data_IF_195804020741
#
_entry.id   IF_195804020741
#
_cell.length_a   1.000
_cell.length_b   1.000
_cell.length_c   1.000
_cell.angle_alpha   90.00
_cell.angle_beta   90.00
_cell.angle_gamma   90.00
#
_symmetry.space_group_name_H-M   'P 1'
#
loop_
_entity.id
_entity.type
_entity.pdbx_description
1 polymer ?
#
# COMPACT_ATOMS: atom_id res chain seq x y z
N UNK A 1 3.05 26.09 15.63
CA UNK A 1 2.90 25.17 14.93
C UNK A 1 1.34 24.28 14.87
N UNK A 2 0.47 25.31 14.72
CA UNK A 2 -0.79 25.20 15.19
C UNK A 2 -1.50 25.39 14.37
N UNK A 3 -1.31 26.05 13.37
CA UNK A 3 -2.12 26.28 12.29
C UNK A 3 -2.48 25.71 10.97
N UNK A 4 -1.30 24.82 10.35
CA UNK A 4 -1.97 23.18 9.64
C UNK A 4 -1.93 22.54 9.58
N UNK A 5 -2.31 21.82 10.95
CA UNK A 5 -2.99 20.65 11.86
C UNK A 5 -4.91 21.13 11.68
N UNK A 6 -5.17 22.22 12.28
CA UNK A 6 -6.33 22.59 12.30
C UNK A 6 -7.24 23.26 11.21
N UNK A 7 -6.56 23.60 9.79
CA UNK A 7 -6.41 23.91 8.33
C UNK A 7 -6.93 22.56 7.75
N UNK A 8 -6.32 21.28 7.78
CA UNK A 8 -5.76 20.05 7.75
C UNK A 8 -7.38 19.44 8.10
N UNK A 9 -7.41 19.33 9.02
CA UNK A 9 -8.71 18.97 10.01
C UNK A 9 -10.11 19.44 9.20
N UNK A 10 -10.43 20.92 8.91
CA UNK A 10 -11.51 21.29 8.26
C UNK A 10 -11.36 21.35 6.56
N UNK A 11 -10.42 21.14 6.19
CA UNK A 11 -10.60 20.91 4.90
C UNK A 11 -10.93 19.60 4.58
N UNK A 12 -10.45 18.11 5.20
CA UNK A 12 -10.52 16.85 4.72
C UNK A 12 -11.92 16.89 5.26
N UNK A 13 -12.52 17.31 6.86
CA UNK A 13 -13.68 17.03 7.18
C UNK A 13 -14.64 17.47 5.96
N UNK A 14 -14.98 19.18 5.84
CA UNK A 14 -15.67 19.88 4.48
C UNK A 14 -15.59 18.32 3.10
N UNK A 15 -14.30 18.39 2.46
CA UNK A 15 -14.74 17.31 1.60
C UNK A 15 -15.18 16.01 2.04
N UNK A 16 -14.72 15.22 2.81
CA UNK A 16 -15.66 13.95 3.37
C UNK A 16 -16.97 14.17 3.33
N UNK A 17 -17.76 15.37 4.11
CA UNK A 17 -18.76 15.80 4.20
C UNK A 17 -19.61 16.07 3.29
N UNK A 18 -19.16 16.81 1.89
CA UNK A 18 -19.66 17.03 0.71
C UNK A 18 -19.96 15.52 -0.28
N UNK A 19 -19.05 14.94 -0.24
CA UNK A 19 -18.93 13.61 -1.12
C UNK A 19 -20.07 12.83 0.01
N UNK A 20 -19.97 12.92 0.97
CA UNK A 20 -21.43 12.06 1.92
C UNK A 20 -22.76 12.38 1.68
N UNK A 21 -22.62 13.45 1.44
CA UNK A 21 -24.36 14.48 0.70
C UNK A 21 -24.44 13.85 -0.42
N UNK A 22 -23.29 13.38 -1.29
CA UNK A 22 -23.56 13.40 -2.88
C UNK A 22 -23.61 11.90 -3.06
N UNK A 23 -22.87 10.62 -2.03
CA UNK A 23 -22.79 9.60 -2.90
C UNK A 23 -23.98 9.06 -1.66
N UNK A 24 -23.95 7.22 -2.18
CA UNK A 24 -25.26 6.72 -1.09
C UNK A 24 -24.03 5.97 -0.33
N UNK A 25 -24.70 5.91 0.81
CA UNK A 25 -24.41 5.03 1.88
C UNK A 25 -23.64 3.66 1.42
N UNK A 26 -24.13 3.07 0.80
CA UNK A 26 -23.52 1.68 0.34
C UNK A 26 -22.38 1.80 -0.11
N UNK A 27 -21.86 2.52 -1.02
CA UNK A 27 -20.83 3.02 -1.76
C UNK A 27 -19.78 3.39 -1.14
N UNK A 28 -20.33 4.34 -0.04
CA UNK A 28 -19.31 4.74 1.03
C UNK A 28 -18.65 3.79 1.66
N UNK A 29 -19.21 2.77 2.08
CA UNK A 29 -18.96 1.98 2.60
C UNK A 29 -17.85 0.96 2.32
N UNK A 30 -18.20 0.70 0.78
CA UNK A 30 -17.68 -0.29 0.63
C UNK A 30 -16.54 0.43 -0.57
N UNK A 31 -16.03 1.22 -0.16
CA UNK A 31 -15.03 2.92 -0.39
C UNK A 31 -14.04 2.58 0.75
N UNK A 32 -14.45 2.94 1.73
CA UNK A 32 -14.23 3.03 3.02
C UNK A 32 -13.10 2.06 3.30
N UNK A 33 -13.91 0.87 3.33
CA UNK A 33 -13.65 -0.23 4.05
C UNK A 33 -12.35 -1.15 2.97
N UNK A 34 -12.53 -0.99 1.44
CA UNK A 34 -11.70 -1.20 0.74
C UNK A 34 -10.82 -0.54 0.85
N UNK A 35 -10.70 1.00 1.15
CA UNK A 35 -9.62 1.76 0.82
C UNK A 35 -8.75 1.97 2.34
N UNK A 36 -9.42 1.53 3.16
CA UNK A 36 -8.48 0.76 4.43
C UNK A 36 -7.82 -0.67 4.81
N UNK A 37 -8.56 -0.97 4.02
CA UNK A 37 -7.78 -2.93 3.40
C UNK A 37 -6.65 -2.24 3.19
N UNK A 38 -6.95 -1.53 1.90
CA UNK A 38 -5.58 -1.54 0.71
C UNK A 38 -4.28 -0.75 1.56
N UNK A 39 -4.51 -0.29 2.23
CA UNK A 39 -3.91 0.90 2.70
C UNK A 39 -2.94 0.32 4.03
N UNK A 40 -3.70 -1.19 4.65
CA UNK A 40 -3.00 -1.65 5.50
C UNK A 40 -2.11 -3.05 4.64
N UNK A 41 -2.20 -3.35 3.44
CA UNK A 41 -1.34 -4.37 2.05
C UNK A 41 -0.02 -3.34 2.26
N UNK A 42 -0.53 -1.76 1.69
CA UNK A 42 0.84 -1.29 1.25
C UNK A 42 1.62 -0.71 2.32
N UNK A 43 0.78 -0.57 3.49
CA UNK A 43 1.88 -0.86 4.81
C UNK A 43 2.72 -1.55 4.88
N UNK A 44 1.78 -3.16 5.27
CA UNK A 44 2.59 -4.39 5.23
C UNK A 44 3.43 -4.32 4.43
N UNK A 45 3.56 -3.87 3.40
CA UNK A 45 4.46 -4.16 2.04
C UNK A 45 5.91 -3.05 2.02
N UNK A 46 5.48 -2.13 2.75
CA UNK A 46 6.10 -0.89 2.88
C UNK A 46 7.33 -1.60 4.65
N UNK A 47 6.60 -2.07 5.35
CA UNK A 47 7.53 -2.50 6.48
C UNK A 47 8.35 -3.47 5.83
N UNK A 48 8.11 -4.56 5.37
CA UNK A 48 8.52 -5.67 4.63
C UNK A 48 9.85 -4.61 3.87
N UNK A 49 9.82 -3.88 2.92
CA UNK A 49 10.71 -3.38 2.28
C UNK A 49 11.62 -2.12 3.02
N UNK A 50 11.37 -1.93 4.17
CA UNK A 50 12.17 -0.87 5.08
C UNK A 50 12.88 -2.39 5.50
N UNK A 51 12.44 -3.67 6.25
CA UNK A 51 14.00 -4.23 6.41
C UNK A 51 14.19 -4.99 5.78
N UNK A 52 14.24 -5.06 4.42
CA UNK A 52 14.88 -5.75 3.30
C UNK A 52 15.79 -4.88 2.59
N UNK A 53 17.16 -4.69 2.46
CA UNK A 53 18.20 -3.85 2.20
C UNK A 53 17.86 -3.72 0.62
N UNK A 54 17.44 -2.63 -0.03
CA UNK A 54 17.42 -2.15 -1.08
C UNK A 54 17.01 -2.86 -2.69
N UNK A 55 17.16 -4.10 -2.45
CA UNK A 55 17.15 -4.69 -3.65
C UNK A 55 15.66 -5.48 -3.43
N UNK A 56 14.96 -5.99 -2.53
CA UNK A 56 13.59 -6.48 -2.65
C UNK A 56 12.38 -5.50 -3.12
N UNK A 57 12.09 -4.61 -2.92
CA UNK A 57 11.09 -3.10 -3.03
C UNK A 57 10.25 -3.94 -4.05
N UNK A 58 10.79 -4.02 -5.56
CA UNK A 58 9.73 -4.49 -6.44
C UNK A 58 9.06 -5.96 -6.06
N UNK A 59 10.33 -6.63 -5.56
CA UNK A 59 8.98 -8.02 -5.38
C UNK A 59 8.56 -8.08 -4.38
N UNK A 60 8.60 -7.13 -3.42
CA UNK A 60 7.61 -7.44 -2.05
C UNK A 60 6.17 -7.00 -2.15
N UNK A 61 6.60 -5.95 -3.23
CA UNK A 61 5.19 -4.98 -3.89
C UNK A 61 4.47 -5.73 -5.01
N UNK A 62 4.91 -6.60 -5.97
CA UNK A 62 4.55 -8.24 -6.83
C UNK A 62 3.83 -9.33 -5.55
N UNK A 63 4.72 -9.32 -4.92
CA UNK A 63 4.30 -10.59 -4.07
C UNK A 63 2.45 -10.24 -3.34
N UNK A 64 2.34 -8.90 -2.76
CA UNK A 64 1.65 -8.75 -2.54
C UNK A 64 0.24 -8.48 -3.05
N UNK A 65 0.60 -7.97 -4.79
CA UNK A 65 0.06 -7.92 -6.05
C UNK A 65 -0.35 -9.24 -6.34
N UNK A 66 0.29 -10.32 -6.26
CA UNK A 66 0.06 -11.74 -6.39
C UNK A 66 -1.15 -11.97 -5.50
N UNK A 67 -0.86 -12.11 -4.20
CA UNK A 67 -1.76 -12.60 -3.12
C UNK A 67 -3.36 -12.03 -3.11
N UNK A 68 -3.39 -10.24 -3.42
CA UNK A 68 -4.67 -9.87 -4.02
C UNK A 68 -5.04 -10.27 -5.10
N UNK A 69 -4.65 -10.70 -6.22
CA UNK A 69 -5.09 -11.41 -7.43
C UNK A 69 -5.27 -12.65 -7.51
N UNK A 70 -4.49 -13.59 -6.42
CA UNK A 70 -5.07 -14.78 -5.94
C UNK A 70 -6.33 -14.78 -5.17
N UNK A 71 -6.36 -14.21 -4.26
CA UNK A 71 -7.64 -13.99 -3.37
C UNK A 71 -9.05 -13.74 -4.15
N UNK A 72 -8.63 -12.79 -5.38
CA UNK A 72 -9.64 -12.48 -6.13
C UNK A 72 -9.73 -13.60 -7.48
N UNK A 73 -9.01 -13.96 -7.86
CA UNK A 73 -9.73 -15.43 -8.52
C UNK A 73 -10.58 -16.20 -7.81
N UNK A 74 -9.72 -16.78 -6.34
CA UNK A 74 -10.71 -17.40 -5.79
C UNK A 74 -11.60 -17.16 -5.15
N UNK A 75 -12.28 -15.97 -4.84
CA UNK A 75 -13.77 -15.48 -4.60
C UNK A 75 -14.50 -15.50 -5.59
N UNK A 76 -13.76 -14.74 -6.61
CA UNK A 76 -15.12 -14.22 -7.59
C UNK A 76 -15.15 -15.16 -8.74
N UNK A 77 -13.91 -16.92 -8.67
CA UNK A 77 -14.38 -17.41 -10.06
C UNK A 77 -15.75 -18.42 -9.31
N UNK A 78 -16.34 -18.84 -10.31
CA UNK A 78 -17.44 -19.38 -10.30
C UNK A 78 -17.47 -21.14 -10.77
N UNK A 79 -16.14 -20.94 -10.76
CA UNK A 79 -15.96 -22.98 -10.79
C UNK A 79 -14.22 -23.20 -10.15
N UNK A 80 -14.64 -24.77 -9.86
CA UNK A 80 -13.34 -25.38 -9.17
C UNK A 80 -12.01 -25.42 -9.54
N UNK A 81 -12.15 -25.31 -10.44
CA UNK A 81 -10.60 -24.75 -11.91
C UNK A 81 -10.34 -23.18 -11.57
N UNK A 82 -11.63 -22.42 -11.39
CA UNK A 82 -10.74 -21.03 -10.82
C UNK A 82 -10.21 -21.01 -9.80
N UNK A 83 -11.34 -21.63 -8.33
CA UNK A 83 -10.67 -21.37 -7.25
C UNK A 83 -9.51 -22.42 -7.34
N UNK A 84 -8.98 -23.82 -7.55
CA UNK A 84 -7.60 -23.90 -8.07
C UNK A 84 -6.51 -23.23 -8.39
N UNK A 85 -6.42 -22.58 -9.34
CA UNK A 85 -6.02 -21.05 -9.93
C UNK A 85 -5.45 -20.69 -8.99
N UNK A 86 -6.57 -19.51 -8.20
CA UNK A 86 -6.43 -18.75 -7.20
C UNK A 86 -5.70 -19.27 -5.82
N UNK A 87 -5.98 -20.98 -5.48
CA UNK A 87 -5.07 -21.20 -4.32
C UNK A 87 -3.32 -21.80 -5.17
N UNK A 88 -3.52 -21.90 -6.37
CA UNK A 88 -2.26 -22.07 -6.72
C UNK A 88 -0.92 -20.73 -6.44
N UNK A 89 -1.62 -19.54 -7.06
CA UNK A 89 -1.29 -18.49 -7.24
C UNK A 89 -1.13 -17.70 -5.63
N UNK A 90 -2.08 -18.29 -4.85
CA UNK A 90 -1.44 -18.00 -2.97
C UNK A 90 -0.27 -18.88 -2.98
N UNK A 91 -0.02 -19.61 -3.69
CA UNK A 91 0.88 -21.05 -3.24
C UNK A 91 2.01 -20.47 -3.50
N UNK A 92 1.99 -20.30 -4.62
CA UNK A 92 3.39 -19.51 -5.49
C UNK A 92 4.06 -18.44 -4.74
N UNK A 93 2.95 -16.85 -4.24
CA UNK A 93 3.17 -16.14 -3.38
C UNK A 93 4.03 -16.27 -1.87
N UNK A 94 3.57 -17.40 -1.13
CA UNK A 94 3.93 -18.02 -0.18
C UNK A 94 5.66 -18.60 -0.39
N UNK A 95 5.61 -19.85 -1.58
CA UNK A 95 6.95 -19.54 -1.84
C UNK A 95 8.13 -18.69 -1.92
N UNK A 96 7.98 -17.41 -3.07
CA UNK A 96 8.42 -16.49 -3.09
C UNK A 96 8.54 -16.04 -1.61
N UNK A 97 7.62 -15.80 -0.53
CA UNK A 97 7.74 -15.12 0.66
C UNK A 97 9.03 -15.46 1.37
N UNK A 98 8.74 -17.29 1.52
CA UNK A 98 10.07 -17.86 1.36
C UNK A 98 11.05 -18.12 1.05
N UNK A 99 11.63 -17.42 -0.40
CA UNK A 99 12.91 -17.88 -0.57
C UNK A 99 13.37 -16.40 -0.61
N UNK A 100 12.49 -15.26 -0.12
CA UNK A 100 13.03 -13.79 0.11
C UNK A 100 13.09 -14.17 1.44
N UNK A 101 12.63 -14.34 2.67
CA UNK A 101 13.00 -15.26 4.21
C UNK A 101 14.82 -15.87 3.98
N UNK A 102 14.57 -16.57 2.77
CA UNK A 102 16.15 -16.89 2.86
C UNK A 102 17.01 -16.50 2.32
N UNK A 103 16.68 -15.23 1.13
CA UNK A 103 17.47 -14.37 1.06
C UNK A 103 17.68 -13.25 1.11
N UNK A 104 16.99 -12.28 1.97
CA UNK A 104 17.30 -11.14 2.09
C UNK A 104 17.81 -11.32 3.65
N UNK A 105 18.54 -11.11 4.57
CA UNK A 105 18.92 -10.49 5.84
C UNK A 105 17.89 -9.07 6.41
N UNK A 106 17.02 -9.90 7.02
CA UNK A 106 15.67 -8.91 7.61
C UNK A 106 16.68 -8.15 8.76
N UNK A 107 18.19 -8.47 9.28
CA UNK A 107 19.04 -7.79 9.99
C UNK A 107 19.14 -6.25 9.79
N UNK A 108 18.57 -5.29 10.46
CA UNK A 108 18.70 -4.07 9.90
C UNK A 108 17.60 -2.27 10.29
N UNK A 109 17.11 -3.15 11.40
CA UNK A 109 16.71 -1.89 11.63
C UNK A 109 17.45 -1.92 13.29
N UNK A 110 18.07 -0.96 14.05
CA UNK A 110 18.77 -0.36 14.94
C UNK A 110 17.82 -0.27 15.87
N UNK A 111 17.66 -0.37 16.99
CA UNK A 111 17.01 -0.25 18.19
C UNK A 111 15.61 0.51 18.75
N UNK A 112 14.76 -0.60 18.07
CA UNK A 112 13.39 0.26 17.56
C UNK A 112 12.60 -1.31 17.84
N UNK A 113 11.29 -1.16 17.76
CA UNK A 113 9.94 -2.10 18.12
C UNK A 113 10.50 -3.23 17.07
N UNK A 114 10.69 -4.03 16.89
CA UNK A 114 10.52 -5.37 15.96
C UNK A 114 9.47 -6.22 16.18
N UNK A 115 8.68 -6.67 14.89
CA UNK A 115 7.23 -7.14 14.97
C UNK A 115 8.02 -9.05 15.00
N UNK A 116 7.85 -9.82 15.80
CA UNK A 116 7.83 -11.39 15.64
C UNK A 116 7.67 -11.87 14.18
N UNK A 117 8.66 -12.73 13.88
CA UNK A 117 8.54 -13.59 12.69
C UNK A 117 7.85 -12.55 11.51
N UNK A 118 8.81 -11.63 11.62
CA UNK A 118 8.72 -11.26 9.72
C UNK A 118 10.10 -12.36 8.93
N UNK A 119 9.06 -12.28 7.68
CA UNK A 119 7.86 -11.96 6.95
C UNK A 119 6.98 -12.17 7.57
N UNK A 120 6.99 -13.03 7.67
CA UNK A 120 5.49 -14.06 7.53
C UNK A 120 4.37 -13.71 8.84
N UNK A 121 4.45 -12.42 9.18
CA UNK A 121 3.69 -11.83 10.12
C UNK A 121 2.96 -10.95 9.02
N UNK A 122 3.79 -10.01 8.61
CA UNK A 122 3.10 -8.97 7.50
C UNK A 122 2.14 -9.71 6.40
N UNK A 123 3.03 -10.95 6.06
CA UNK A 123 2.98 -11.60 4.96
C UNK A 123 0.86 -12.40 5.31
N UNK A 124 0.70 -12.40 6.01
CA UNK A 124 -0.75 -13.21 6.82
C UNK A 124 -1.20 -11.99 6.89
N UNK A 125 -1.02 -10.95 7.03
CA UNK A 125 -1.94 -9.70 7.47
C UNK A 125 -2.07 -9.18 5.55
N UNK A 126 -1.53 -9.47 5.06
CA UNK A 126 -1.72 -9.12 3.09
C UNK A 126 -2.55 -9.75 3.13
N UNK A 127 -2.44 -11.18 3.25
CA UNK A 127 -3.68 -12.33 2.75
C UNK A 127 -4.61 -12.02 3.21
N UNK A 128 -4.93 -11.85 4.87
CA UNK A 128 -6.29 -11.63 5.16
C UNK A 128 -6.63 -10.14 4.34
N UNK A 129 -6.19 -9.18 4.44
CA UNK A 129 -6.74 -7.81 4.02
C UNK A 129 -7.17 -8.09 2.58
N UNK A 130 -6.22 -8.85 1.75
CA UNK A 130 -6.68 -9.30 0.21
C UNK A 130 -8.07 -9.85 -0.06
N UNK A 131 -8.07 -10.89 1.20
CA UNK A 131 -9.33 -12.14 0.96
C UNK A 131 -10.48 -10.99 1.69
N UNK A 132 -10.49 -9.98 2.79
CA UNK A 132 -11.92 -8.77 2.98
C UNK A 132 -12.11 -8.27 1.40
N UNK A 133 -11.30 -7.89 1.43
CA UNK A 133 -11.09 -6.79 -0.57
C UNK A 133 -11.95 -8.01 -0.77
N UNK A 134 -11.70 -9.33 -1.41
CA UNK A 134 -12.51 -10.36 -2.56
C UNK A 134 -13.52 -10.53 -1.77
N UNK A 135 -13.82 -9.90 -1.02
CA UNK A 135 -15.49 -10.51 -0.55
C UNK A 135 -16.32 -9.44 -0.82
N UNK A 136 -15.51 -8.02 -0.99
CA UNK A 136 -16.31 -6.53 -1.67
C UNK A 136 -17.08 -7.13 -2.87
N UNK A 137 -18.68 -6.37 -3.11
CA UNK A 137 -19.24 -7.06 -4.52
C UNK A 137 -18.50 -6.03 -5.61
N UNK A 138 -18.34 -6.16 -6.74
CA UNK A 138 -17.79 -6.19 -7.91
C UNK A 138 -17.79 -4.45 -7.67
N UNK A 139 -18.60 -3.75 -7.69
CA UNK A 139 -19.27 -1.94 -8.02
C UNK A 139 -18.20 -1.82 -6.68
N UNK A 140 -17.79 -2.31 -5.01
CA UNK A 140 -16.59 -1.71 -4.31
C UNK A 140 -14.85 -1.31 -4.91
N UNK A 141 -14.88 -3.30 -5.21
CA UNK A 141 -13.57 -3.12 -6.13
C UNK A 141 -13.10 -1.90 -7.38
N UNK A 142 -14.14 -1.62 -7.80
CA UNK A 142 -13.72 -0.45 -8.88
C UNK A 142 -14.35 0.56 -8.60
N UNK A 143 -14.87 0.69 -7.05
CA UNK A 143 -14.75 2.06 -6.61
C UNK A 143 -13.29 2.71 -5.76
N UNK A 144 -12.60 1.20 -5.15
CA UNK A 144 -11.17 1.06 -4.51
C UNK A 144 -10.21 1.73 -5.86
N UNK A 145 -10.67 0.74 -6.93
CA UNK A 145 -9.73 0.87 -8.48
C UNK A 145 -10.05 2.39 -9.01
N UNK A 146 -11.60 3.26 -8.64
CA UNK A 146 -11.07 4.61 -8.95
C UNK A 146 -10.62 5.41 -8.07
N UNK A 147 -10.66 5.20 -6.66
CA UNK A 147 -9.81 5.58 -5.92
C UNK A 147 -8.07 5.87 -6.07
N UNK A 148 -7.83 4.26 -6.11
CA UNK A 148 -5.86 4.37 -6.61
C UNK A 148 -5.58 5.35 -7.73
N UNK A 149 -6.62 4.96 -8.79
CA UNK A 149 -6.55 6.06 -10.03
C UNK A 149 -6.43 7.60 -9.73
N UNK A 150 -7.80 8.04 -8.78
CA UNK A 150 -7.40 9.39 -8.87
C UNK A 150 -6.47 9.63 -7.41
N UNK A 151 -5.76 9.02 -6.58
CA UNK A 151 -4.77 9.42 -5.85
C UNK A 151 -3.33 9.02 -6.72
N UNK A 152 -3.24 8.45 -7.62
CA UNK A 152 -2.16 8.65 -8.78
C UNK A 152 -1.97 9.92 -9.25
N UNK A 153 -3.43 10.20 -9.64
CA UNK A 153 -3.59 11.77 -10.42
C UNK A 153 -3.14 12.78 -9.68
N UNK A 154 -3.72 12.47 -8.46
CA UNK A 154 -3.40 13.94 -7.39
C UNK A 154 -2.05 13.78 -7.03
N UNK A 155 -1.13 12.50 -7.17
CA UNK A 155 0.44 12.61 -6.36
C UNK A 155 0.91 12.75 -7.65
N UNK A 156 0.82 12.61 -8.76
CA UNK A 156 1.43 12.67 -10.40
C UNK A 156 1.71 14.18 -9.90
N UNK A 157 0.32 15.04 -9.74
CA UNK A 157 0.12 16.27 -10.44
C UNK A 157 0.81 17.05 -9.20
N UNK A 158 0.88 16.76 -8.11
CA UNK A 158 1.71 17.29 -6.93
C UNK A 158 3.55 16.63 -7.23
N UNK A 159 3.63 15.80 -6.86
CA UNK A 159 4.66 14.99 -7.41
C UNK A 159 5.47 15.74 -8.31
N UNK A 160 4.64 15.73 -9.59
CA UNK A 160 5.78 16.59 -10.59
C UNK A 160 5.67 18.26 -10.53
N UNK A 161 5.37 18.96 -9.22
CA UNK A 161 5.18 19.99 -9.06
C UNK A 161 6.39 20.31 -7.62
N UNK A 162 7.01 19.61 -6.67
CA UNK A 162 7.24 19.14 -5.79
C UNK A 162 8.65 18.87 -6.18
N UNK A 163 8.60 17.75 -6.95
CA UNK A 163 10.12 16.74 -7.49
C UNK A 163 11.50 17.49 -8.30
N UNK A 164 10.93 18.45 -8.64
CA UNK A 164 11.70 20.02 -8.86
C UNK A 164 12.10 20.55 -8.17
N UNK A 165 11.55 21.04 -6.60
CA UNK A 165 11.94 21.86 -6.01
C UNK A 165 12.85 21.34 -4.87
N UNK A 166 12.92 19.59 -4.55
CA UNK A 166 13.60 18.75 -3.82
C UNK A 166 15.30 19.01 -4.64
N UNK A 167 14.75 18.92 -6.29
CA UNK A 167 15.94 18.50 -6.98
C UNK A 167 16.90 19.57 -7.02
N UNK A 168 16.46 20.81 -7.20
CA UNK A 168 16.70 22.21 -6.93
C UNK A 168 17.20 22.52 -5.56
N UNK A 169 16.68 21.98 -4.48
CA UNK A 169 17.42 22.07 -3.01
C UNK A 169 18.76 21.25 -3.38
N UNK A 170 18.94 20.25 -3.60
CA UNK A 170 20.30 19.28 -3.28
C UNK A 170 21.09 19.93 -4.48
N UNK A 171 21.02 20.64 -5.69
CA UNK A 171 22.22 21.09 -6.23
C UNK A 171 22.61 22.60 -5.43
N UNK A 172 21.62 23.40 -4.61
CA UNK A 172 22.21 24.21 -4.16
C UNK A 172 23.11 24.47 -2.89
N UNK A 173 22.79 22.89 -2.42
CA UNK A 173 23.65 22.70 -0.92
C UNK A 173 24.85 22.05 -1.21
N UNK A 174 24.93 21.96 -2.54
CA UNK A 174 26.39 20.85 -3.04
C UNK A 174 26.83 21.92 -3.64
N UNK A 175 26.67 23.40 -4.47
CA UNK A 175 27.19 24.47 -4.41
C UNK A 175 27.87 25.42 -3.23
N UNK A 176 27.20 25.32 -2.19
CA UNK A 176 28.45 26.17 -0.67
C UNK A 176 29.67 25.80 -0.13
N UNK A 177 30.38 26.68 -0.86
CA UNK A 177 31.84 26.87 0.03
C UNK A 177 31.53 26.13 1.66
N UNK A 178 32.34 24.89 1.60
CA UNK A 178 32.66 24.02 2.80
C UNK A 178 33.77 25.19 3.50
N UNK A 179 32.91 26.16 4.73
CA UNK A 179 33.46 26.60 6.01
C UNK A 179 34.26 25.77 6.52
N UNK A 180 35.10 25.53 6.29
CA UNK A 180 36.83 24.58 7.33
C UNK A 180 36.64 25.57 8.69
N UNK A 181 36.01 24.85 9.21
CA UNK A 181 35.64 25.04 11.27
C UNK A 181 37.06 24.24 11.59
#
# INVERSE_FOLDING_TARGET
SDGSLFWSTVIFGTVVTVIAAFMEFSYLNDLISGGILLSFIFSNSALISIRSKHQGTPYILVISALVLVAMLVFTKSEGVVGQGIGIGIWGVSIVLCGVMHYKCNFDGLGSGFTVPFVPWTPFLAISLNAFLISQLPWTGILEVLGLCVFAFFVYACYGYRHGKDFAQENVDIEGLPVEES
#
